data_IF_875423566110
#
_entry.id   IF_875423566110
#
_cell.length_a   1.000
_cell.length_b   1.000
_cell.length_c   1.000
_cell.angle_alpha   90.00
_cell.angle_beta   90.00
_cell.angle_gamma   90.00
#
_symmetry.space_group_name_H-M   'P 1'
#
loop_
_entity.id
_entity.type
_entity.pdbx_description
1 polymer ?
#
# COMPACT_ATOMS: atom_id res chain seq x y z
N UNK A 1 7.18 25.11 -8.80
CA UNK A 1 7.49 23.38 -7.94
C UNK A 1 6.09 22.91 -7.85
N UNK A 2 5.16 22.86 -7.01
CA UNK A 2 3.64 22.74 -6.58
C UNK A 2 3.00 23.17 -5.82
N UNK A 3 2.00 22.91 -6.11
CA UNK A 3 0.85 24.20 -5.73
C UNK A 3 0.86 23.36 -4.26
N UNK A 4 0.59 24.30 -3.16
CA UNK A 4 0.36 24.24 -1.83
C UNK A 4 -0.73 23.84 -1.16
N UNK A 5 -1.83 24.19 -1.95
CA UNK A 5 -2.82 24.09 -1.67
C UNK A 5 -3.81 22.71 -1.90
N UNK A 6 -3.32 22.35 -2.89
CA UNK A 6 -3.60 20.94 -3.62
C UNK A 6 -2.17 20.00 -2.56
N UNK A 7 -1.20 20.51 -1.92
CA UNK A 7 -0.48 19.35 -0.95
C UNK A 7 -1.25 19.54 0.23
N UNK A 8 -2.15 20.34 0.53
CA UNK A 8 -2.72 20.19 2.04
C UNK A 8 -4.11 19.30 2.05
N UNK A 9 -4.26 18.77 0.94
CA UNK A 9 -5.50 18.39 0.47
C UNK A 9 -4.73 16.55 0.02
N UNK A 10 -3.59 16.44 -0.37
CA UNK A 10 -2.88 15.11 -1.05
C UNK A 10 -2.12 14.57 -0.01
N UNK A 11 -1.65 15.20 1.45
CA UNK A 11 -1.01 14.29 2.27
C UNK A 11 -1.77 13.62 3.01
N UNK A 12 -3.07 14.12 3.55
CA UNK A 12 -3.78 13.71 4.87
C UNK A 12 -4.46 12.48 3.53
N UNK A 13 -4.88 12.89 2.13
CA UNK A 13 -5.42 11.64 1.62
C UNK A 13 -4.71 10.37 1.33
N UNK A 14 -3.62 10.38 0.87
CA UNK A 14 -2.47 9.44 0.63
C UNK A 14 -2.22 8.78 2.02
N UNK A 15 -2.22 9.52 3.12
CA UNK A 15 -1.52 9.10 4.31
C UNK A 15 -3.19 8.12 4.68
N UNK A 16 -4.35 8.35 4.50
CA UNK A 16 -5.76 7.82 5.05
C UNK A 16 -5.60 6.15 4.02
N UNK A 17 -4.74 6.57 2.81
CA UNK A 17 -5.30 5.33 1.78
C UNK A 17 -3.84 4.33 1.70
N UNK A 18 -2.91 4.92 2.36
CA UNK A 18 -1.30 4.34 2.92
C UNK A 18 -1.83 3.15 4.16
N UNK A 19 -2.32 4.35 5.32
CA UNK A 19 -2.72 3.31 6.74
C UNK A 19 -3.60 2.58 6.22
N UNK A 20 -5.08 2.86 5.53
CA UNK A 20 -5.58 1.70 5.39
C UNK A 20 -5.69 0.05 4.98
N UNK A 21 -5.54 -0.77 5.75
CA UNK A 21 -5.22 -2.33 5.50
C UNK A 21 -5.36 -3.10 4.09
N UNK A 22 -4.53 -3.52 3.41
CA UNK A 22 -4.44 -4.26 2.33
C UNK A 22 -3.63 -4.71 2.09
N UNK A 23 -3.10 -5.63 0.93
CA UNK A 23 -2.61 -6.59 0.59
C UNK A 23 -0.56 -6.18 1.38
N UNK A 24 0.06 -5.04 1.07
CA UNK A 24 1.10 -5.09 1.40
C UNK A 24 1.09 -4.45 2.69
N UNK A 25 0.40 -4.28 3.29
CA UNK A 25 0.06 -3.93 5.17
C UNK A 25 0.25 -5.21 5.60
N UNK A 26 -1.06 -5.89 5.81
CA UNK A 26 -0.88 -7.11 5.71
C UNK A 26 0.48 -8.37 5.35
N UNK A 27 1.28 -7.98 4.08
CA UNK A 27 2.56 -8.69 4.23
C UNK A 27 3.45 -8.32 5.13
N UNK A 28 3.41 -6.82 5.13
CA UNK A 28 4.35 -6.40 6.22
C UNK A 28 4.28 -6.68 8.00
N UNK A 29 2.99 -6.58 8.31
CA UNK A 29 2.63 -7.15 9.28
C UNK A 29 3.07 -8.54 9.61
N UNK A 30 2.67 -9.69 8.95
CA UNK A 30 2.73 -11.13 8.56
C UNK A 30 4.39 -11.11 8.63
N UNK A 31 5.03 -10.71 8.50
CA UNK A 31 6.57 -10.79 7.85
C UNK A 31 7.18 -10.31 8.61
N UNK A 32 6.37 -8.84 9.67
CA UNK A 32 7.35 -8.77 10.81
C UNK A 32 7.04 -9.86 11.73
N UNK A 33 6.23 -10.53 12.35
CA UNK A 33 5.62 -11.17 12.75
C UNK A 33 6.87 -12.52 12.51
N UNK A 34 6.72 -13.31 11.32
CA UNK A 34 7.50 -14.51 11.37
C UNK A 34 8.94 -13.87 11.03
N UNK A 35 9.33 -13.09 10.12
CA UNK A 35 11.00 -12.97 9.80
C UNK A 35 11.56 -11.76 10.64
N UNK A 36 10.76 -10.90 11.93
CA UNK A 36 10.80 -9.64 12.54
C UNK A 36 11.26 -8.57 11.61
N UNK A 37 11.38 -7.17 11.92
CA UNK A 37 11.33 -5.65 11.18
C UNK A 37 12.38 -5.66 10.44
N UNK A 38 13.28 -6.37 11.10
CA UNK A 38 14.74 -5.92 10.17
C UNK A 38 15.15 -6.77 8.85
N UNK A 39 14.41 -7.63 8.75
CA UNK A 39 14.20 -8.81 7.31
C UNK A 39 13.49 -8.33 6.91
N UNK A 40 12.17 -7.39 6.92
CA UNK A 40 10.93 -7.07 6.75
C UNK A 40 11.30 -6.01 5.71
N UNK A 41 12.64 -5.33 6.04
CA UNK A 41 12.92 -4.01 5.39
C UNK A 41 13.29 -4.48 3.91
N UNK A 42 13.73 -5.65 3.62
CA UNK A 42 13.90 -6.52 2.10
C UNK A 42 12.40 -6.24 1.22
N UNK A 43 11.48 -6.84 2.07
CA UNK A 43 10.05 -7.01 1.36
C UNK A 43 9.65 -5.13 1.47
N UNK A 44 10.11 -4.48 2.13
CA UNK A 44 9.93 -3.17 1.96
C UNK A 44 10.46 -2.26 0.72
N UNK A 45 11.42 -2.64 0.53
CA UNK A 45 12.39 -2.18 -0.19
C UNK A 45 11.75 -2.50 -1.94
N UNK A 46 11.05 -3.45 -2.28
CA UNK A 46 11.03 -4.45 -3.57
C UNK A 46 9.34 -3.69 -3.24
N UNK A 47 8.90 -3.60 -2.75
CA UNK A 47 7.65 -2.77 -2.04
C UNK A 47 7.09 -1.28 -2.96
N UNK A 48 8.32 -0.75 -2.67
CA UNK A 48 7.94 0.92 -2.68
C UNK A 48 8.47 0.70 -4.13
N UNK A 49 9.87 -0.04 -4.60
CA UNK A 49 10.09 -0.22 -5.99
C UNK A 49 8.63 -0.32 -6.83
N UNK A 50 7.79 -1.29 -7.03
CA UNK A 50 6.78 -1.53 -7.44
C UNK A 50 5.78 -0.91 -7.22
N UNK A 51 5.58 0.06 -6.17
CA UNK A 51 4.25 1.03 -5.86
C UNK A 51 4.93 2.28 -6.70
N UNK A 52 6.03 2.81 -6.82
CA UNK A 52 6.76 4.07 -7.51
C UNK A 52 6.17 3.44 -9.39
N UNK A 53 6.36 2.14 -9.44
CA UNK A 53 6.32 1.78 -10.93
C UNK A 53 4.76 2.03 -10.76
N UNK A 54 3.97 1.24 -10.12
CA UNK A 54 2.56 1.65 -10.71
C UNK A 54 2.19 2.97 -10.59
N UNK A 55 2.64 4.22 -9.79
CA UNK A 55 2.27 5.38 -9.52
C UNK A 55 2.53 5.85 -11.06
N UNK A 56 4.03 5.73 -11.26
CA UNK A 56 4.41 6.13 -12.61
C UNK A 56 3.35 5.58 -13.84
N UNK A 57 3.46 4.35 -13.75
CA UNK A 57 2.05 3.74 -14.88
C UNK A 57 0.92 4.51 -15.09
N UNK A 58 0.20 4.37 -13.86
CA UNK A 58 -0.71 5.05 -13.70
C UNK A 58 -1.49 6.52 -14.14
N UNK A 59 -0.26 7.45 -13.61
CA UNK A 59 -0.59 8.25 -13.81
C UNK A 59 -0.34 9.16 -15.50
N UNK A 60 0.94 8.10 -16.06
CA UNK A 60 1.50 8.50 -17.61
C UNK A 60 0.04 7.81 -18.42
N UNK A 61 -0.37 6.96 -18.14
CA UNK A 61 -1.80 5.95 -18.84
C UNK A 61 -2.43 6.87 -18.65
N UNK A 62 -3.29 7.25 -17.30
CA UNK A 62 -4.84 8.13 -17.19
C UNK A 62 -3.88 9.55 -18.00
N UNK A 63 -2.90 10.24 -18.22
CA UNK A 63 -2.75 11.50 -18.68
C UNK A 63 -3.25 11.17 -20.19
N UNK A 64 -2.27 9.76 -20.51
CA UNK A 64 -2.94 9.45 -22.15
C UNK A 64 -3.93 9.06 -22.46
N UNK A 65 -4.99 8.91 -21.62
CA UNK A 65 -6.25 8.76 -22.01
C UNK A 65 -7.08 10.32 -22.15
N UNK A 66 -6.53 10.94 -20.82
CA UNK A 66 -7.24 12.32 -20.81
C UNK A 66 -6.60 13.10 -21.96
N UNK A 67 -6.23 13.08 -22.78
CA UNK A 67 -5.48 13.96 -23.47
C UNK A 67 -5.88 13.22 -25.32
N UNK A 68 -6.57 12.19 -25.10
CA UNK A 68 -6.87 11.19 -26.45
C UNK A 68 -8.45 11.04 -26.34
N UNK A 69 -8.78 10.85 -25.58
CA UNK A 69 -10.03 10.31 -25.29
C UNK A 69 -10.88 10.82 -24.24
N UNK A 70 -10.97 12.40 -24.01
CA UNK A 70 -11.58 13.05 -23.02
C UNK A 70 -12.78 12.19 -22.58
N UNK A 71 -13.69 11.99 -23.07
CA UNK A 71 -15.05 11.09 -22.56
C UNK A 71 -15.05 10.08 -22.36
N UNK A 72 -14.16 9.21 -22.93
CA UNK A 72 -13.65 8.07 -22.22
C UNK A 72 -13.40 7.97 -20.95
N UNK A 73 -12.14 9.12 -20.69
CA UNK A 73 -11.81 9.53 -19.21
C UNK A 73 -12.89 9.77 -18.18
N UNK A 74 -14.09 10.85 -18.87
CA UNK A 74 -14.89 11.03 -17.86
C UNK A 74 -15.95 9.29 -17.24
N UNK A 75 -15.78 8.48 -17.81
CA UNK A 75 -16.15 6.98 -17.59
C UNK A 75 -15.64 6.59 -16.85
N UNK A 76 -14.28 6.43 -16.66
CA UNK A 76 -13.04 6.16 -16.09
C UNK A 76 -13.06 6.66 -15.28
N UNK A 77 -13.16 7.39 -14.71
CA UNK A 77 -13.48 8.17 -13.71
C UNK A 77 -14.80 7.87 -12.60
N UNK A 78 -15.70 7.63 -13.12
CA UNK A 78 -16.80 7.05 -12.61
C UNK A 78 -16.49 5.19 -12.50
N UNK A 79 -15.93 4.61 -13.40
CA UNK A 79 -15.90 3.27 -12.92
C UNK A 79 -15.02 3.02 -11.68
N UNK A 80 -13.96 4.05 -11.86
CA UNK A 80 -12.80 4.04 -10.83
C UNK A 80 -13.18 4.12 -9.49
N UNK A 81 -14.31 4.84 -9.07
CA UNK A 81 -14.45 5.71 -7.97
C UNK A 81 -16.30 4.81 -7.53
N UNK A 82 -16.53 3.95 -8.51
CA UNK A 82 -17.56 2.64 -7.98
C UNK A 82 -16.46 1.48 -7.47
N UNK A 83 -15.27 1.08 -8.51
CA UNK A 83 -14.27 0.60 -7.70
C UNK A 83 -13.61 0.71 -6.59
N UNK A 84 -13.49 1.99 -6.08
CA UNK A 84 -12.96 2.12 -4.67
C UNK A 84 -13.70 1.68 -3.98
N UNK A 85 -14.89 2.08 -4.13
CA UNK A 85 -16.24 1.95 -3.39
C UNK A 85 -16.37 0.45 -2.61
N UNK A 86 -16.46 -0.61 -3.86
CA UNK A 86 -16.48 -1.97 -3.61
C UNK A 86 -15.14 -1.97 -2.71
N UNK A 87 -14.13 -1.83 -3.29
CA UNK A 87 -12.65 -2.07 -2.56
C UNK A 87 -13.24 -1.94 -1.13
N UNK A 88 -13.57 -0.17 -0.58
CA UNK A 88 -13.66 0.04 0.47
C UNK A 88 -14.61 -0.78 1.31
N UNK A 89 -16.03 -1.18 0.69
CA UNK A 89 -17.04 -2.15 1.24
C UNK A 89 -15.93 -3.43 1.66
N UNK A 90 -15.43 -3.90 0.50
CA UNK A 90 -14.78 -5.43 1.07
C UNK A 90 -14.09 -5.00 2.20
N UNK A 91 -12.80 -4.21 2.48
CA UNK A 91 -11.83 -3.83 3.48
C UNK A 91 -13.26 -3.90 4.92
N UNK A 92 -13.93 -3.32 4.62
CA UNK A 92 -14.94 -2.82 5.84
C UNK A 92 -15.29 -4.31 6.48
N UNK A 93 -15.89 -5.25 5.61
CA UNK A 93 -16.52 -6.51 5.56
C UNK A 93 -15.09 -7.28 6.36
N UNK A 94 -13.73 -7.58 5.32
CA UNK A 94 -12.99 -8.36 5.93
C UNK A 94 -12.32 -7.96 7.78
N UNK A 95 -12.84 -7.42 8.27
CA UNK A 95 -12.34 -6.89 9.47
C UNK A 95 -12.74 -8.05 10.32
N UNK A 96 -11.39 -8.44 10.98
CA UNK A 96 -11.15 -9.44 11.81
C UNK A 96 -10.10 -10.96 11.20
N UNK A 97 -10.74 -10.63 10.05
CA UNK A 97 -9.83 -12.26 9.14
C UNK A 97 -8.28 -12.28 9.59
N UNK A 98 -7.68 -12.04 10.93
CA UNK A 98 -6.41 -12.06 10.70
C UNK A 98 -5.99 -13.18 10.65
N UNK A 99 -5.02 -13.44 9.46
CA UNK A 99 -4.10 -15.23 9.67
C UNK A 99 -3.50 -14.87 10.53
N UNK A 100 -3.79 -15.42 11.50
CA UNK A 100 -2.52 -15.54 12.51
C UNK A 100 -1.53 -16.59 12.47
N UNK A 101 -0.32 -16.69 12.06
CA UNK A 101 0.34 -17.86 11.74
C UNK A 101 0.42 -18.81 12.89
N UNK A 102 0.18 -20.06 12.49
CA UNK A 102 -0.15 -21.72 13.89
C UNK A 102 1.24 -20.91 14.49
N UNK A 103 1.15 -20.75 15.49
CA UNK A 103 2.06 -21.08 16.79
C UNK A 103 2.84 -22.36 16.92
N UNK A 104 4.31 -22.98 16.31
CA UNK A 104 4.57 -23.68 16.67
C UNK A 104 5.70 -24.86 15.61
N UNK A 105 5.52 -23.79 14.66
CA UNK A 105 6.27 -23.69 13.37
C UNK A 105 7.93 -22.91 13.81
N UNK A 106 9.16 -23.25 13.79
CA UNK A 106 10.02 -22.88 13.83
C UNK A 106 10.16 -21.77 12.73
N UNK A 107 10.17 -20.42 12.17
CA UNK A 107 9.96 -19.63 11.42
C UNK A 107 11.28 -19.92 10.50
N UNK A 108 11.29 -20.74 9.40
CA UNK A 108 11.71 -20.74 8.51
C UNK A 108 12.84 -19.42 7.91
N UNK A 109 13.98 -18.75 8.17
CA UNK A 109 14.47 -17.55 7.21
C UNK A 109 14.26 -17.66 5.83
N UNK A 110 13.35 -16.83 4.89
CA UNK A 110 12.67 -16.55 3.79
C UNK A 110 14.58 -15.70 2.95
N UNK A 111 15.17 -15.66 2.35
CA UNK A 111 16.13 -15.28 1.57
C UNK A 111 15.71 -14.08 1.39
N UNK A 112 16.69 -13.23 1.64
CA UNK A 112 16.44 -11.76 1.16
C UNK A 112 15.85 -11.31 -0.33
N UNK A 113 16.78 -11.69 -1.40
CA UNK A 113 15.60 -11.74 -2.87
C UNK A 113 14.35 -12.21 -2.34
N UNK A 114 13.91 -13.33 -1.87
CA UNK A 114 12.38 -13.96 -1.89
C UNK A 114 11.74 -12.34 -0.98
N UNK A 115 12.03 -12.24 -0.06
CA UNK A 115 11.28 -11.20 0.34
C UNK A 115 10.96 -9.83 -0.13
N UNK A 116 12.74 -9.51 -1.36
CA UNK A 116 12.26 -8.30 -2.13
C UNK A 116 11.18 -8.54 -3.29
N UNK A 117 11.15 -9.84 -3.87
CA UNK A 117 10.41 -10.02 -4.91
C UNK A 117 8.91 -10.18 -4.29
N UNK A 118 8.60 -10.73 -3.12
CA UNK A 118 7.18 -10.81 -2.75
C UNK A 118 6.74 -9.37 -2.64
N UNK A 119 7.69 -8.26 -1.89
CA UNK A 119 7.01 -6.97 -2.01
C UNK A 119 6.85 -6.34 -3.45
N UNK A 120 7.78 -6.73 -4.10
CA UNK A 120 7.43 -6.13 -5.42
C UNK A 120 6.54 -6.99 -6.53
N UNK A 121 6.41 -8.13 -6.44
CA UNK A 121 5.35 -8.54 -7.00
C UNK A 121 3.63 -8.17 -6.62
N UNK A 122 3.79 -8.32 -4.91
CA UNK A 122 2.35 -7.87 -4.33
C UNK A 122 1.80 -6.30 -4.64
N UNK A 123 3.03 -5.53 -4.90
CA UNK A 123 2.46 -4.07 -4.84
C UNK A 123 2.18 -3.73 -6.27
N UNK A 124 2.83 -4.51 -7.24
CA UNK A 124 2.17 -4.80 -8.90
C UNK A 124 1.07 -5.14 -9.08
N UNK A 125 0.93 -6.49 -8.16
CA UNK A 125 -0.44 -7.56 -8.84
C UNK A 125 -1.51 -6.73 -7.54
N UNK A 126 -1.24 -5.55 -6.68
CA UNK A 126 -2.05 -5.08 -6.01
C UNK A 126 -3.23 -4.19 -6.84
N UNK A 127 -4.28 -4.45 -7.06
CA UNK A 127 -5.47 -3.37 -7.33
C UNK A 127 -5.89 -2.53 -7.02
N UNK A 128 -5.66 -2.26 -5.34
CA UNK A 128 -6.16 -1.19 -4.81
C UNK A 128 -5.02 0.02 -4.76
N UNK A 129 -3.95 -0.54 -5.27
CA UNK A 129 -2.75 0.58 -5.51
C UNK A 129 -3.08 0.95 -7.13
N UNK A 130 -2.95 0.40 -8.06
CA UNK A 130 -3.91 0.58 -9.37
C UNK A 130 -5.26 2.03 -9.40
N UNK A 131 -5.78 1.10 -8.34
CA UNK A 131 -6.95 1.58 -8.18
C UNK A 131 -7.03 2.95 -7.73
N UNK A 132 -6.52 3.80 -6.83
CA UNK A 132 -5.88 4.64 -6.04
C UNK A 132 -5.26 5.87 -6.39
N UNK A 133 -4.20 5.19 -7.25
CA UNK A 133 -3.03 6.10 -8.01
C UNK A 133 -3.88 6.38 -9.42
N UNK A 134 -4.72 5.60 -10.14
CA UNK A 134 -5.33 6.22 -11.86
C UNK A 134 -6.21 7.08 -10.97
N UNK A 135 -7.09 7.01 -9.83
CA UNK A 135 -8.16 7.90 -9.69
C UNK A 135 -8.24 9.30 -9.10
N UNK A 136 -6.87 8.92 -7.43
CA UNK A 136 -6.76 9.99 -6.67
C UNK A 136 -5.34 10.89 -6.97
N UNK A 137 -4.47 10.48 -7.95
CA UNK A 137 -3.04 10.97 -8.15
C UNK A 137 -3.37 12.01 -9.43
N UNK A 138 -4.05 11.94 -10.44
CA UNK A 138 -3.64 13.02 -11.16
C UNK A 138 -4.75 14.26 -10.73
N UNK A 139 -5.85 14.33 -10.19
CA UNK A 139 -6.24 15.66 -9.91
C UNK A 139 -4.99 16.10 -8.79
N UNK A 140 -4.31 16.21 -8.34
CA UNK A 140 -3.09 16.93 -7.38
C UNK A 140 -2.14 17.53 -8.85
N UNK A 141 -1.92 16.99 -9.84
CA UNK A 141 -1.48 17.68 -10.57
C UNK A 141 -1.86 18.69 -11.18
N UNK A 142 -1.04 19.97 -10.96
CA UNK A 142 -1.61 20.94 -11.33
C UNK A 142 -0.97 21.27 -13.14
N UNK A 143 -2.06 21.73 -13.94
CA UNK A 143 -1.67 22.00 -15.35
C UNK A 143 -0.81 22.86 -15.56
N UNK A 144 -0.77 24.35 -14.76
CA UNK A 144 -0.20 25.44 -15.07
C UNK A 144 1.07 25.30 -14.88
N UNK A 145 1.49 23.91 -14.08
CA UNK A 145 3.35 23.68 -13.78
C UNK A 145 3.77 23.04 -14.46
N UNK A 146 4.76 22.74 -14.28
CA UNK A 146 5.82 21.57 -14.86
C UNK A 146 5.26 20.21 -14.34
N UNK A 147 5.47 19.20 -14.84
CA UNK A 147 4.54 17.79 -14.79
C UNK A 147 5.79 17.22 -14.22
N UNK A 148 6.81 16.66 -15.04
CA UNK A 148 7.72 16.46 -13.87
C UNK A 148 8.24 16.69 -12.46
N UNK A 149 8.58 17.44 -12.09
CA UNK A 149 8.75 17.78 -10.22
C UNK A 149 7.78 17.79 -9.80
N UNK A 150 6.41 18.03 -10.47
CA UNK A 150 5.50 17.61 -9.27
C UNK A 150 5.31 16.00 -8.96
N UNK A 151 5.11 15.34 -10.07
CA UNK A 151 5.02 13.91 -10.54
C UNK A 151 6.21 13.15 -9.26
N UNK A 152 7.66 14.00 -9.26
CA UNK A 152 8.69 13.27 -8.63
C UNK A 152 7.99 13.68 -7.06
N UNK A 153 7.85 15.06 -6.66
CA UNK A 153 7.59 15.47 -5.10
C UNK A 153 6.09 14.19 -4.89
N UNK A 154 5.60 14.49 -5.63
CA UNK A 154 4.12 13.62 -5.35
C UNK A 154 4.57 11.92 -4.92
N UNK A 155 5.42 10.97 -5.65
CA UNK A 155 5.67 10.00 -5.95
C UNK A 155 6.54 9.85 -4.84
N UNK A 156 7.33 11.06 -4.26
CA UNK A 156 8.05 11.02 -3.10
C UNK A 156 7.44 10.66 -1.84
N UNK A 157 6.67 11.41 -1.79
CA UNK A 157 5.12 11.69 -0.63
C UNK A 157 4.80 10.78 -0.89
N UNK A 158 4.17 9.62 -1.39
CA UNK A 158 3.72 8.67 -1.59
C UNK A 158 4.52 7.41 -0.69
N UNK A 159 5.72 7.42 -1.00
CA UNK A 159 6.40 6.03 -1.18
C UNK A 159 7.11 6.60 0.47
N UNK A 160 7.34 7.74 0.99
CA UNK A 160 7.63 8.37 2.37
C UNK A 160 6.33 7.28 3.12
N UNK A 161 4.90 7.83 2.45
CA UNK A 161 4.09 7.64 3.43
C UNK A 161 3.69 5.90 3.50
N UNK A 162 3.82 5.60 2.23
CA UNK A 162 3.75 4.10 1.98
C UNK A 162 4.82 3.35 3.43
N UNK A 163 5.70 3.31 3.57
CA UNK A 163 7.32 3.03 4.03
C UNK A 163 6.81 3.30 5.05
N UNK A 164 6.54 4.49 5.87
CA UNK A 164 6.26 4.84 7.16
C UNK A 164 4.96 3.64 7.70
N UNK A 165 3.92 3.55 7.11
CA UNK A 165 2.89 2.77 6.56
C UNK A 165 3.59 1.11 7.30
N UNK A 166 3.67 0.65 6.08
CA UNK A 166 4.58 -0.58 6.55
C UNK A 166 5.58 -0.84 7.60
N UNK A 167 6.44 0.01 7.89
CA UNK A 167 7.13 0.28 9.31
C UNK A 167 5.88 -0.10 10.91
N UNK A 168 5.26 0.78 10.42
CA UNK A 168 4.09 0.37 11.69
C UNK A 168 3.35 -0.84 11.70
N UNK A 169 3.05 -1.30 10.22
CA UNK A 169 2.64 -2.76 10.25
C UNK A 169 3.33 -3.95 10.78
N UNK A 170 4.73 -4.01 9.96
CA UNK A 170 6.01 -4.92 10.57
C UNK A 170 6.04 -4.44 12.26
N UNK A 171 6.29 -3.71 12.55
CA UNK A 171 6.39 -3.11 14.04
C UNK A 171 5.42 -3.76 14.86
N UNK A 172 3.91 -3.40 14.40
CA UNK A 172 2.95 -3.75 15.25
C UNK A 172 2.98 -5.64 15.18
N UNK A 173 3.35 -6.20 14.02
CA UNK A 173 2.84 -7.79 14.16
C UNK A 173 4.20 -7.98 14.77
N UNK A 174 5.03 -7.58 14.98
CA UNK A 174 6.50 -8.20 16.00
C UNK A 174 5.64 -7.74 17.33
N UNK A 175 5.47 -6.97 17.31
CA UNK A 175 4.83 -6.68 18.99
C UNK A 175 3.36 -7.74 19.19
N UNK A 176 3.07 -7.64 18.42
CA UNK A 176 1.89 -8.82 18.88
C UNK A 176 2.34 -10.40 18.48
N UNK A 177 3.01 -10.49 17.99
CA UNK A 177 4.14 -12.19 18.43
C UNK A 177 4.46 -12.19 19.35
N UNK A 178 5.39 -11.09 20.53
CA UNK A 178 6.06 -11.33 21.27
C UNK A 178 4.72 -11.05 22.38
N UNK A 179 3.50 -10.38 22.45
CA UNK A 179 2.77 -10.69 23.20
C UNK A 179 1.96 -12.27 23.70
N UNK A 180 1.25 -12.64 22.20
CA UNK A 180 1.24 -13.98 21.90
C UNK A 180 1.84 -15.02 22.71
N UNK A 181 3.31 -15.00 22.30
CA UNK A 181 4.24 -16.06 22.49
C UNK A 181 4.50 -15.70 24.27
N UNK A 182 4.52 -14.86 24.92
CA UNK A 182 4.44 -14.53 27.01
C UNK A 182 3.60 -14.98 27.49
N UNK A 183 2.16 -14.84 26.81
CA UNK A 183 1.04 -15.35 27.73
C UNK A 183 0.05 -16.30 27.41
N UNK A 184 1.14 -17.34 26.53
CA UNK A 184 0.47 -18.88 26.31
C UNK A 184 -1.30 -18.82 26.15
N UNK A 185 -1.53 -17.52 25.36
CA UNK A 185 -2.69 -17.29 25.34
C UNK A 185 -3.57 -18.09 23.60
N UNK A 186 -2.23 -18.77 22.87
CA UNK A 186 -2.31 -18.94 21.55
C UNK A 186 -3.61 -20.06 21.29
N UNK A 187 -3.60 -21.00 22.93
CA UNK A 187 -4.23 -21.67 23.07
C UNK A 187 -5.60 -21.29 22.93
N UNK A 188 -6.02 -20.14 23.57
CA UNK A 188 -7.68 -19.41 23.71
C UNK A 188 -7.71 -18.99 22.14
N UNK A 189 -7.10 -18.34 21.26
CA UNK A 189 -7.14 -17.49 19.95
C UNK A 189 -7.60 -18.62 18.78
N UNK A 190 -7.06 -20.21 19.14
CA UNK A 190 -7.68 -20.83 18.27
C UNK A 190 -8.86 -21.50 18.77
N UNK A 191 -9.65 -21.30 19.83
CA UNK A 191 -10.74 -22.17 20.60
C UNK A 191 -11.83 -21.35 19.78
N UNK A 192 -11.96 -20.09 18.96
CA UNK A 192 -13.20 -19.22 18.55
C UNK A 192 -12.89 -19.27 17.08
#
# INVERSE_FOLDING_TARGET
MVNLALMGAFIPTFLFVSVTPGMCMTLAMTLGMSQGVRRTFWMMWGEMLGVGLVAVLAVLGVAALMLQFPAVFQWFKVLGACYLTYIGVQMWRARGKLAIPTAGLVPQLLPRRTLFSQGFITAVSNPKGWAFHMALLPPFIDGQLAFWPQLVILISIILLLEFLSMLLYASGGKALALFLTRSNRVQYLNRI
#
